data_IF_898882590868
#
_entry.id   IF_898882590868
#
_cell.length_a   1.000
_cell.length_b   1.000
_cell.length_c   1.000
_cell.angle_alpha   90.00
_cell.angle_beta   90.00
_cell.angle_gamma   90.00
#
_symmetry.space_group_name_H-M   'P 1'
#
loop_
_entity.id
_entity.type
_entity.pdbx_description
1 polymer ?
#
# COMPACT_ATOMS: atom_id res chain seq x y z
N UNK A 1 -2.42 8.89 48.07
CA UNK A 1 -1.69 8.23 47.38
C UNK A 1 -3.16 6.96 47.10
N UNK A 2 -3.96 7.10 46.30
CA UNK A 2 -5.22 6.64 46.29
C UNK A 2 -4.83 5.24 45.58
N UNK A 3 -4.72 4.01 45.84
CA UNK A 3 -5.33 2.98 45.27
C UNK A 3 -6.92 3.09 44.69
N UNK A 4 -6.99 2.85 43.70
CA UNK A 4 -8.45 2.81 43.24
C UNK A 4 -8.84 1.21 42.77
N UNK A 5 -9.40 0.21 43.84
CA UNK A 5 -10.14 -1.13 43.01
C UNK A 5 -11.42 -0.22 42.83
N UNK A 6 -11.41 -0.90 41.36
CA UNK A 6 -12.55 -0.54 40.81
C UNK A 6 -13.31 -2.10 40.43
N UNK A 7 -14.12 -2.25 40.87
CA UNK A 7 -15.69 -2.96 41.01
C UNK A 7 -15.58 -3.97 40.08
N UNK A 8 -16.28 -5.26 39.85
CA UNK A 8 -16.63 -5.90 38.78
C UNK A 8 -18.10 -5.57 38.08
N UNK A 9 -18.13 -4.84 37.16
CA UNK A 9 -19.23 -4.50 36.23
C UNK A 9 -19.13 -5.33 35.48
N UNK A 10 -20.23 -5.94 35.23
CA UNK A 10 -20.60 -7.08 34.26
C UNK A 10 -20.30 -6.78 32.56
N UNK A 11 -18.80 -6.97 31.90
CA UNK A 11 -18.39 -7.16 30.86
C UNK A 11 -18.93 -7.24 29.86
N UNK A 12 -19.03 -6.61 28.59
CA UNK A 12 -20.26 -6.82 27.59
C UNK A 12 -18.66 -6.56 26.38
N UNK A 13 -17.92 -7.42 26.12
CA UNK A 13 -16.97 -7.90 24.85
C UNK A 13 -17.73 -7.51 23.70
N UNK A 14 -17.45 -6.70 22.72
CA UNK A 14 -17.37 -6.08 21.94
C UNK A 14 -17.46 -7.02 20.68
N UNK A 15 -17.89 -6.92 19.78
CA UNK A 15 -17.60 -8.11 18.45
C UNK A 15 -16.37 -8.35 18.20
N UNK A 16 -15.92 -7.87 17.97
CA UNK A 16 -14.25 -7.46 17.59
C UNK A 16 -13.37 -8.58 18.67
N UNK A 17 -13.54 -7.83 20.13
CA UNK A 17 -13.12 -8.67 21.18
C UNK A 17 -13.23 -10.53 21.14
N UNK A 18 -14.73 -10.82 20.95
CA UNK A 18 -15.02 -11.94 20.82
C UNK A 18 -14.28 -12.75 19.32
N UNK A 19 -14.25 -11.81 18.53
CA UNK A 19 -13.23 -12.29 17.53
C UNK A 19 -12.32 -12.63 17.67
N UNK A 20 -11.74 -11.66 18.01
CA UNK A 20 -9.98 -11.50 18.50
C UNK A 20 -9.59 -12.88 19.27
N UNK A 21 -10.28 -13.27 20.26
CA UNK A 21 -9.97 -14.53 21.34
C UNK A 21 -10.91 -15.37 20.83
N UNK A 22 -11.74 -15.52 20.07
CA UNK A 22 -11.90 -17.05 19.29
C UNK A 22 -11.27 -17.25 18.01
N UNK A 23 -10.86 -16.48 17.54
CA UNK A 23 -9.37 -16.79 16.40
C UNK A 23 -8.45 -17.23 17.25
N UNK A 24 -7.73 -16.98 18.29
CA UNK A 24 -6.62 -17.45 19.35
C UNK A 24 -7.00 -18.24 20.36
N UNK A 25 -8.01 -18.49 20.22
CA UNK A 25 -9.13 -19.76 21.52
C UNK A 25 -8.55 -21.28 19.95
N UNK A 26 -8.78 -20.85 19.24
CA UNK A 26 -9.19 -22.22 18.20
C UNK A 26 -7.23 -22.97 17.66
N UNK A 27 -6.77 -21.41 17.88
CA UNK A 27 -5.35 -22.19 17.68
C UNK A 27 -4.70 -22.73 18.69
N UNK A 28 -5.22 -22.00 19.80
CA UNK A 28 -4.36 -22.34 21.21
C UNK A 28 -4.62 -23.61 22.45
N UNK A 29 -5.91 -23.68 21.71
CA UNK A 29 -7.08 -24.84 22.56
C UNK A 29 -6.33 -25.75 23.22
N UNK A 30 -6.29 -26.08 24.47
CA UNK A 30 -5.72 -27.45 25.29
C UNK A 30 -5.70 -28.87 24.59
N UNK A 31 -7.47 -28.95 23.94
CA UNK A 31 -7.86 -30.41 23.10
C UNK A 31 -7.52 -30.97 22.30
N UNK A 32 -6.30 -29.41 21.36
CA UNK A 32 -5.41 -30.31 20.62
C UNK A 32 -4.20 -30.39 20.49
N UNK A 33 -4.05 -30.79 21.82
CA UNK A 33 -2.28 -31.65 22.77
C UNK A 33 -2.53 -32.24 22.00
N UNK A 34 -1.39 -33.29 21.87
CA UNK A 34 -1.30 -34.54 21.34
C UNK A 34 -0.81 -35.57 22.74
N UNK A 35 -0.08 -34.15 23.62
CA UNK A 35 0.71 -35.27 24.77
C UNK A 35 0.18 -34.11 26.09
N UNK A 36 0.29 -34.63 27.03
CA UNK A 36 0.29 -34.36 28.50
C UNK A 36 1.49 -33.03 28.63
N UNK A 37 2.56 -32.97 27.97
CA UNK A 37 3.19 -31.91 28.29
C UNK A 37 2.41 -30.55 27.53
N UNK A 38 2.17 -30.61 26.09
CA UNK A 38 2.01 -30.06 25.27
C UNK A 38 0.71 -29.79 25.93
N UNK A 39 0.02 -30.57 26.34
CA UNK A 39 -1.25 -29.88 26.98
C UNK A 39 -1.25 -29.16 28.40
N UNK A 40 -0.60 -29.01 29.11
CA UNK A 40 0.12 -27.88 30.04
C UNK A 40 0.83 -26.79 29.43
N UNK A 41 1.36 -26.73 28.01
CA UNK A 41 2.10 -25.40 27.80
C UNK A 41 0.88 -24.94 26.88
N UNK A 42 0.04 -25.45 26.84
CA UNK A 42 -1.63 -24.72 25.80
C UNK A 42 -2.01 -23.96 26.67
N UNK A 43 -2.40 -25.03 27.85
CA UNK A 43 -2.77 -24.27 29.04
C UNK A 43 -2.45 -23.08 29.75
N UNK A 44 -1.33 -23.20 29.79
CA UNK A 44 -0.43 -21.58 29.98
C UNK A 44 -0.88 -21.03 29.17
N UNK A 45 -0.71 -21.06 27.75
CA UNK A 45 -1.26 -19.91 26.85
C UNK A 45 -2.63 -19.48 26.57
N UNK A 46 -3.51 -20.47 26.66
CA UNK A 46 -5.04 -20.35 27.23
C UNK A 46 -5.40 -19.08 28.27
N UNK A 47 -4.47 -19.69 29.15
CA UNK A 47 -4.37 -18.72 30.67
C UNK A 47 -4.28 -17.22 30.20
N UNK A 48 -2.91 -17.54 29.62
CA UNK A 48 -2.92 -15.88 29.37
C UNK A 48 -3.36 -15.25 28.07
N UNK A 49 -4.23 -15.86 27.37
CA UNK A 49 -5.35 -15.48 26.57
C UNK A 49 -6.88 -14.98 27.23
N UNK A 50 -6.71 -15.90 28.48
CA UNK A 50 -8.10 -15.54 29.55
C UNK A 50 -7.98 -14.37 30.25
N UNK A 51 -6.62 -14.08 30.82
CA UNK A 51 -6.10 -13.09 31.50
C UNK A 51 -6.41 -11.26 31.03
N UNK A 52 -5.69 -11.64 29.22
CA UNK A 52 -5.78 -10.55 28.75
C UNK A 52 -7.05 -10.48 28.14
N UNK A 53 -7.68 -11.25 27.86
CA UNK A 53 -9.47 -11.18 27.81
C UNK A 53 -10.33 -10.44 28.77
N UNK A 54 -9.70 -10.98 30.07
CA UNK A 54 -10.29 -10.66 31.12
C UNK A 54 -9.84 -9.01 32.15
N UNK A 55 -8.82 -8.68 31.72
CA UNK A 55 -8.10 -7.17 32.09
C UNK A 55 -8.83 -6.08 31.29
N UNK A 56 -9.84 -6.79 30.24
CA UNK A 56 -10.89 -5.48 29.65
C UNK A 56 -10.03 -4.28 28.11
N UNK A 57 -8.41 -4.63 28.25
CA UNK A 57 -7.77 -4.40 27.54
C UNK A 57 -7.92 -4.49 25.94
N UNK A 58 -8.99 -4.26 25.77
CA UNK A 58 -9.20 -4.69 23.54
C UNK A 58 -7.24 -3.82 23.05
N UNK A 59 -6.83 -3.08 23.69
CA UNK A 59 -5.55 -2.44 22.79
C UNK A 59 -4.46 -3.46 22.90
N UNK A 60 -4.28 -3.68 23.88
CA UNK A 60 -3.51 -5.27 24.73
C UNK A 60 -4.42 -6.16 23.94
N UNK A 61 -5.48 -6.75 23.93
CA UNK A 61 -5.61 -7.77 23.02
C UNK A 61 -5.32 -8.24 21.36
N UNK A 62 -5.58 -7.02 21.04
CA UNK A 62 -5.32 -7.07 19.44
C UNK A 62 -4.08 -6.88 19.64
N UNK A 63 -3.24 -6.59 20.22
CA UNK A 63 -1.64 -6.03 20.45
C UNK A 63 -0.95 -7.73 20.90
N UNK A 64 -1.80 -8.66 21.50
CA UNK A 64 -1.42 -9.57 21.38
C UNK A 64 -1.65 -10.53 20.07
N UNK A 65 -2.59 -10.14 19.96
CA UNK A 65 -2.95 -10.96 18.84
C UNK A 65 -1.69 -10.57 17.57
N UNK A 66 -1.69 -9.13 17.17
CA UNK A 66 -0.53 -8.67 16.55
C UNK A 66 0.64 -9.42 16.65
N UNK A 67 0.72 -9.42 17.62
CA UNK A 67 2.39 -9.74 18.27
C UNK A 67 2.34 -11.20 18.12
N UNK A 68 1.62 -11.91 18.56
CA UNK A 68 1.39 -13.54 17.98
C UNK A 68 1.39 -13.87 16.68
N UNK A 69 0.66 -12.74 15.49
CA UNK A 69 0.17 -13.28 14.09
C UNK A 69 1.84 -12.83 13.23
N UNK A 70 2.79 -11.95 14.22
CA UNK A 70 4.12 -10.92 13.60
C UNK A 70 5.25 -11.69 14.11
N UNK A 71 5.33 -12.39 15.44
CA UNK A 71 6.72 -12.76 15.95
C UNK A 71 6.93 -13.95 15.64
N UNK A 72 7.60 -14.45 14.99
CA UNK A 72 7.73 -16.16 14.82
C UNK A 72 8.28 -17.00 15.23
N UNK A 73 9.27 -16.36 16.38
CA UNK A 73 10.65 -16.80 17.29
C UNK A 73 9.46 -17.43 19.01
N UNK A 74 8.43 -17.62 19.26
CA UNK A 74 7.80 -17.50 20.34
C UNK A 74 7.37 -19.07 20.13
N UNK A 75 7.37 -20.15 19.17
CA UNK A 75 6.71 -21.20 19.00
C UNK A 75 8.23 -21.81 18.19
N UNK A 76 8.97 -21.87 19.49
CA UNK A 76 9.99 -23.14 19.03
C UNK A 76 9.44 -24.77 19.60
N UNK A 77 8.03 -24.81 18.96
CA UNK A 77 8.03 -26.23 19.50
C UNK A 77 8.14 -27.48 17.87
N UNK A 78 8.48 -28.36 17.97
CA UNK A 78 8.63 -29.29 16.50
C UNK A 78 6.99 -29.88 16.87
N UNK A 79 6.44 -29.37 17.39
CA UNK A 79 4.85 -30.46 17.63
C UNK A 79 4.01 -29.92 16.25
N UNK A 80 3.06 -31.15 15.97
CA UNK A 80 2.12 -31.10 14.44
C UNK A 80 1.05 -29.64 14.82
N UNK A 81 0.81 -29.30 15.78
CA UNK A 81 0.23 -27.91 16.52
C UNK A 81 0.76 -26.66 15.71
N UNK A 82 2.41 -26.53 16.38
CA UNK A 82 3.05 -25.42 15.80
C UNK A 82 3.13 -25.27 13.82
N UNK A 83 3.20 -26.42 13.37
CA UNK A 83 3.26 -26.48 12.08
C UNK A 83 1.94 -26.49 11.27
N UNK A 84 0.47 -26.43 12.17
CA UNK A 84 -0.34 -26.14 11.82
C UNK A 84 -0.83 -24.52 11.86
N UNK A 85 0.02 -24.16 12.92
CA UNK A 85 -0.21 -22.54 13.22
C UNK A 85 0.63 -21.62 12.08
N UNK A 86 1.97 -22.44 11.89
CA UNK A 86 2.61 -22.09 10.60
C UNK A 86 1.71 -21.42 9.12
N UNK A 87 1.49 -22.69 8.97
CA UNK A 87 1.02 -23.05 7.71
C UNK A 87 -0.75 -21.90 7.67
N UNK A 88 -1.29 -22.22 9.02
CA UNK A 88 -2.62 -20.81 8.80
C UNK A 88 -1.97 -19.55 8.46
N UNK A 89 -0.78 -19.17 9.28
CA UNK A 89 -0.53 -18.01 9.42
C UNK A 89 0.44 -17.84 7.55
N UNK A 90 0.63 -18.46 6.89
CA UNK A 90 1.20 -18.36 5.66
C UNK A 90 0.13 -18.40 4.48
N UNK A 91 -0.88 -19.19 4.78
CA UNK A 91 -2.31 -19.12 3.99
C UNK A 91 -3.06 -17.86 4.17
N UNK A 92 -3.05 -17.12 5.38
CA UNK A 92 -3.37 -15.60 5.43
C UNK A 92 -3.03 -14.80 4.82
N UNK A 93 -1.30 -14.79 4.71
CA UNK A 93 -0.27 -14.07 4.47
C UNK A 93 -0.23 -13.52 3.15
N UNK A 94 -0.82 -14.85 2.14
CA UNK A 94 -0.57 -15.41 0.25
C UNK A 94 -2.15 -14.84 0.30
N UNK A 95 -2.94 -15.19 1.00
CA UNK A 95 -4.67 -14.40 0.60
C UNK A 95 -4.50 -13.17 0.63
N UNK A 96 -4.19 -11.92 2.17
CA UNK A 96 -4.01 -11.19 1.86
C UNK A 96 -2.97 -10.26 0.60
N UNK A 97 -1.72 -10.76 -0.04
CA UNK A 97 -1.37 -10.34 -1.04
C UNK A 97 -2.05 -10.71 -2.50
N UNK A 98 -2.64 -12.01 -2.42
CA UNK A 98 -3.35 -12.07 -3.84
C UNK A 98 -4.16 -10.59 -3.61
N UNK A 99 -5.06 -10.58 -2.68
CA UNK A 99 -6.19 -9.41 -2.69
C UNK A 99 -5.46 -8.17 -3.25
N UNK A 100 -4.43 -8.14 -2.77
CA UNK A 100 -3.76 -6.77 -3.34
C UNK A 100 -2.98 -6.82 -4.77
N UNK A 101 -2.78 -7.74 -4.96
CA UNK A 101 -2.11 -8.24 -6.41
C UNK A 101 -3.09 -8.16 -7.08
N UNK A 102 -4.48 -8.11 -6.85
CA UNK A 102 -5.95 -8.65 -7.93
C UNK A 102 -5.88 -6.66 -7.96
N UNK A 103 -6.11 -6.42 -6.95
CA UNK A 103 -6.08 -4.91 -7.13
C UNK A 103 -4.90 -3.80 -7.74
N UNK A 104 -3.79 -4.40 -7.77
CA UNK A 104 -2.76 -3.78 -8.55
C UNK A 104 -2.60 -4.41 -9.93
N UNK A 105 -3.51 -5.88 -9.92
CA UNK A 105 -3.29 -5.70 -11.19
C UNK A 105 -5.01 -5.19 -12.23
N UNK A 106 -5.80 -4.81 -11.63
CA UNK A 106 -7.21 -4.09 -12.32
C UNK A 106 -6.41 -2.85 -12.40
N UNK A 107 -5.95 -1.92 -11.74
CA UNK A 107 -5.40 -0.33 -11.65
C UNK A 107 -4.32 -0.71 -12.67
N UNK A 108 -3.66 -1.32 -13.09
CA UNK A 108 -2.57 -1.87 -14.25
C UNK A 108 -3.38 -1.75 -15.63
N UNK A 109 -4.46 -3.00 -15.45
CA UNK A 109 -5.40 -2.91 -16.63
C UNK A 109 -6.22 -2.02 -17.13
N UNK A 110 -6.76 -1.08 -16.21
CA UNK A 110 -6.84 0.37 -16.31
C UNK A 110 -6.39 1.50 -16.64
N UNK A 111 -5.11 1.22 -16.88
CA UNK A 111 -4.24 2.38 -16.88
C UNK A 111 -4.28 2.78 -18.49
N UNK A 112 -4.08 4.10 -19.16
CA UNK A 112 -3.62 4.69 -20.63
C UNK A 112 -2.33 3.94 -20.95
N UNK A 113 -1.62 3.76 -19.76
CA UNK A 113 0.04 2.88 -20.52
C UNK A 113 -0.48 1.78 -21.04
N UNK A 114 -1.22 1.15 -20.23
CA UNK A 114 -1.45 -0.19 -20.67
C UNK A 114 -2.64 -0.45 -21.86
N UNK A 115 -3.05 0.62 -22.06
CA UNK A 115 -3.98 0.75 -23.45
C UNK A 115 -3.18 1.15 -24.55
N UNK A 116 -1.81 1.79 -24.31
CA UNK A 116 -0.89 1.97 -25.31
C UNK A 116 0.03 0.77 -25.79
N UNK A 117 0.33 0.14 -24.33
CA UNK A 117 1.00 -1.35 -24.54
C UNK A 117 0.23 -1.92 -25.68
N UNK A 118 -0.84 -2.15 -25.26
CA UNK A 118 -2.12 -3.19 -25.98
C UNK A 118 -1.99 -2.45 -27.66
N UNK A 119 -1.86 -1.48 -27.86
CA UNK A 119 -1.86 -0.64 -29.57
C UNK A 119 -0.51 -1.01 -30.34
N UNK A 120 0.68 -1.17 -28.93
CA UNK A 120 1.94 -1.33 -29.66
C UNK A 120 2.07 -2.19 -30.13
N UNK A 121 1.37 -3.16 -29.25
CA UNK A 121 1.62 -4.77 -29.65
C UNK A 121 1.34 -5.21 -30.79
N UNK A 122 -0.47 -4.63 -31.09
CA UNK A 122 -0.83 -5.16 -32.22
C UNK A 122 -0.71 -4.62 -33.50
N UNK A 123 0.02 -3.42 -33.50
CA UNK A 123 0.22 -2.37 -34.96
C UNK A 123 1.68 -3.52 -35.07
N UNK A 124 2.68 -4.32 -34.07
CA UNK A 124 3.91 -4.87 -33.94
C UNK A 124 3.54 -6.04 -34.98
N UNK A 125 2.34 -6.76 -34.54
CA UNK A 125 1.79 -8.16 -35.00
C UNK A 125 1.64 -7.62 -36.39
N UNK A 126 1.36 -6.46 -36.83
CA UNK A 126 0.97 -6.48 -38.10
C UNK A 126 2.20 -5.36 -38.92
N UNK A 127 3.40 -5.60 -37.92
CA UNK A 127 4.91 -5.25 -38.73
C UNK A 127 5.18 -3.80 -38.17
N UNK A 128 4.19 -3.30 -38.00
CA UNK A 128 4.31 -1.51 -37.58
C UNK A 128 4.73 -0.98 -36.23
N UNK A 129 5.99 -0.33 -36.23
CA UNK A 129 6.71 0.26 -35.34
C UNK A 129 6.06 1.87 -34.87
N UNK A 130 4.70 1.69 -34.28
CA UNK A 130 3.96 2.51 -33.42
C UNK A 130 4.81 3.70 -32.78
N UNK A 131 5.95 3.15 -31.51
CA UNK A 131 6.40 3.93 -30.69
C UNK A 131 7.91 5.07 -31.69
N UNK A 132 7.90 4.40 -32.63
CA UNK A 132 8.71 5.42 -33.62
C UNK A 132 8.25 6.31 -34.49
N UNK A 133 6.96 6.14 -34.79
CA UNK A 133 5.95 6.93 -35.92
C UNK A 133 5.58 7.88 -34.51
N UNK A 134 5.40 7.71 -33.56
CA UNK A 134 4.94 8.87 -32.48
C UNK A 134 5.78 9.90 -31.81
N UNK A 135 7.52 9.27 -31.89
CA UNK A 135 8.59 9.75 -31.15
C UNK A 135 8.44 10.96 -33.15
N UNK A 136 8.50 10.23 -34.16
CA UNK A 136 8.97 11.21 -35.30
C UNK A 136 7.93 12.34 -35.19
N UNK A 137 6.73 12.11 -34.88
CA UNK A 137 5.63 13.27 -35.12
C UNK A 137 6.01 14.24 -33.90
N UNK A 138 6.23 13.40 -32.39
CA UNK A 138 6.48 14.23 -31.41
C UNK A 138 7.89 15.50 -31.90
N UNK A 139 8.63 14.78 -32.43
CA UNK A 139 9.93 15.50 -33.07
C UNK A 139 9.65 17.28 -34.13
N UNK A 140 9.04 16.25 -34.68
CA UNK A 140 8.00 17.33 -35.98
C UNK A 140 7.40 18.53 -35.06
N UNK A 141 6.75 18.11 -34.08
CA UNK A 141 6.15 19.44 -33.42
C UNK A 141 7.10 20.43 -32.20
N UNK A 142 7.76 19.38 -31.75
CA UNK A 142 9.11 20.07 -31.24
C UNK A 142 9.59 21.16 -32.21
N UNK A 143 10.15 20.67 -33.08
CA UNK A 143 10.93 21.79 -34.33
C UNK A 143 9.64 22.69 -35.11
N UNK A 144 8.32 22.54 -34.80
CA UNK A 144 7.26 23.72 -35.48
C UNK A 144 7.46 24.48 -34.38
N UNK A 145 6.91 23.95 -33.01
CA UNK A 145 6.98 25.00 -32.39
C UNK A 145 7.94 25.89 -31.88
N UNK A 146 9.66 25.18 -32.12
CA UNK A 146 10.86 26.10 -31.53
C UNK A 146 10.83 27.13 -32.71
N UNK A 147 10.66 26.71 -34.12
CA UNK A 147 10.40 27.81 -35.01
C UNK A 147 9.25 29.03 -34.93
N UNK A 148 8.29 28.45 -34.55
CA UNK A 148 7.32 29.27 -33.95
C UNK A 148 7.54 30.66 -32.91
N UNK A 149 8.55 30.14 -31.65
CA UNK A 149 8.67 30.62 -30.97
C UNK A 149 10.46 31.57 -30.73
N UNK A 150 10.83 31.03 -32.04
CA UNK A 150 12.09 32.16 -32.51
C UNK A 150 11.77 33.21 -33.35
N UNK A 151 10.27 32.89 -34.21
CA UNK A 151 9.63 34.00 -34.83
C UNK A 151 9.43 34.82 -34.44
N UNK A 152 8.48 34.37 -33.58
CA UNK A 152 7.38 35.51 -32.43
C UNK A 152 8.63 36.47 -31.54
N UNK A 153 9.90 35.36 -31.57
CA UNK A 153 11.08 36.31 -30.91
C UNK A 153 12.05 37.62 -31.52
N UNK A 154 11.66 37.00 -32.95
CA UNK A 154 12.67 38.21 -34.18
C UNK A 154 11.67 39.34 -34.32
N UNK A 155 10.09 38.91 -34.66
CA UNK A 155 9.30 39.70 -34.77
C UNK A 155 9.11 40.72 -33.72
N UNK A 156 9.06 40.71 -32.15
CA UNK A 156 9.28 40.93 -30.90
C UNK A 156 10.63 41.93 -30.76
N UNK A 157 11.69 41.30 -31.18
CA UNK A 157 12.63 42.07 -31.28
C UNK A 157 12.74 43.65 -32.49
N UNK A 158 12.26 43.14 -33.73
CA UNK A 158 12.11 44.17 -34.84
C UNK A 158 11.32 45.17 -34.39
N UNK A 159 10.05 44.62 -32.88
CA UNK A 159 9.15 45.99 -32.75
C UNK A 159 9.95 46.80 -31.69
N UNK A 160 10.30 45.92 -30.88
CA UNK A 160 11.35 47.22 -29.96
C UNK A 160 12.09 48.21 -30.33
N UNK A 161 12.69 47.62 -31.29
CA UNK A 161 14.01 48.39 -32.40
C UNK A 161 12.81 49.04 -32.55
N UNK A 162 11.97 49.14 -33.96
CA UNK A 162 11.14 50.17 -34.27
C UNK A 162 10.51 50.93 -33.47
N UNK A 163 10.49 50.96 -32.38
CA UNK A 163 9.90 51.79 -31.27
C UNK A 163 10.82 52.20 -30.54
N UNK A 164 12.04 51.83 -30.29
CA UNK A 164 13.00 52.51 -29.91
C UNK A 164 13.90 53.68 -31.11
N UNK A 165 13.66 53.81 -32.67
CA UNK A 165 14.55 54.39 -33.47
C UNK A 165 13.86 55.14 -33.87
N UNK A 166 11.87 54.94 -33.56
CA UNK A 166 10.77 55.92 -34.09
C UNK A 166 10.48 57.19 -33.06
N UNK A 167 10.33 56.70 -31.69
CA UNK A 167 9.95 56.99 -30.81
C UNK A 167 10.71 57.80 -29.56
N UNK A 168 12.15 56.89 -29.73
CA UNK A 168 13.28 57.79 -28.52
C UNK A 168 13.04 56.51 -27.55
N UNK A 169 12.37 55.05 -26.63
CA UNK A 169 11.54 54.56 -26.33
C UNK A 169 12.17 53.37 -26.14
N UNK A 170 13.29 53.00 -24.93
CA UNK A 170 13.14 51.44 -24.94
C UNK A 170 12.14 50.85 -24.27
N UNK A 171 11.83 49.90 -25.05
CA UNK A 171 10.27 49.02 -24.28
C UNK A 171 11.05 48.53 -23.10
N UNK A 172 12.37 47.94 -22.98
CA UNK A 172 13.21 46.95 -21.79
C UNK A 172 12.62 47.95 -20.51
N UNK A 173 12.56 48.99 -20.63
CA UNK A 173 12.93 50.06 -19.55
C UNK A 173 11.16 49.90 -18.72
N UNK A 174 10.27 49.58 -19.39
CA UNK A 174 8.96 49.14 -18.88
C UNK A 174 8.54 47.92 -18.74
N UNK A 175 9.43 47.02 -18.96
CA UNK A 175 9.00 46.08 -18.08
C UNK A 175 10.00 45.44 -16.75
N UNK A 176 10.65 46.43 -16.41
CA UNK A 176 11.38 46.61 -14.59
C UNK A 176 10.59 47.34 -13.87
N UNK A 177 9.43 47.51 -13.99
CA UNK A 177 8.79 47.81 -13.16
C UNK A 177 7.42 46.87 -12.63
#
# INVERSE_FOLDING_TARGET
MAAEEHAAGEWVPTAEAKKAYHDLARIIHPDLALDADEKDRRHGLMAELNDAYSSRDQQRLNKLVHDFRNSPDLVKGDSVGDELVRASRQIFQIRRRLIELVAEKAKLLSSELFDLHLRVNAEAEEGRDMLKQMSGRAQVHITKSKRRLLNLQSVNAAQEEYVKERFGLDIEDFRKN
#
